data_IF_513356450012
#
_entry.id   IF_513356450012
#
_cell.length_a   1.000
_cell.length_b   1.000
_cell.length_c   1.000
_cell.angle_alpha   90.00
_cell.angle_beta   90.00
_cell.angle_gamma   90.00
#
_symmetry.space_group_name_H-M   'P 1'
#
loop_
_entity.id
_entity.type
_entity.pdbx_description
1 polymer ?
#
# COMPACT_ATOMS: atom_id res chain seq x y z
N UNK A 1 68.78 -20.74 -67.44
CA UNK A 1 68.15 -21.66 -66.23
C UNK A 1 67.32 -20.42 -64.92
N UNK A 2 67.11 -18.94 -65.28
CA UNK A 2 66.49 -18.03 -65.16
C UNK A 2 64.33 -17.98 -65.03
N UNK A 3 64.06 -18.45 -66.21
CA UNK A 3 62.77 -18.32 -66.31
C UNK A 3 62.04 -19.49 -65.29
N UNK A 4 63.06 -21.30 -64.64
CA UNK A 4 62.32 -21.77 -63.99
C UNK A 4 62.27 -21.46 -62.18
N UNK A 5 63.68 -20.58 -61.63
CA UNK A 5 63.51 -20.02 -60.34
C UNK A 5 62.69 -18.63 -60.46
N UNK A 6 61.83 -18.02 -61.44
CA UNK A 6 60.82 -16.93 -61.41
C UNK A 6 59.58 -18.04 -61.35
N UNK A 7 58.76 -18.88 -61.78
CA UNK A 7 58.21 -20.13 -61.61
C UNK A 7 57.69 -20.16 -60.34
N UNK A 8 58.99 -20.84 -59.82
CA UNK A 8 58.99 -21.36 -58.73
C UNK A 8 58.81 -20.73 -57.27
N UNK A 9 59.50 -19.12 -57.48
CA UNK A 9 58.70 -18.35 -56.37
C UNK A 9 57.57 -17.31 -56.94
N UNK A 10 57.00 -17.70 -57.85
CA UNK A 10 55.89 -17.27 -57.96
C UNK A 10 54.37 -18.29 -57.45
N UNK A 11 54.83 -19.70 -57.42
CA UNK A 11 53.97 -20.89 -56.98
C UNK A 11 53.99 -21.04 -55.23
N UNK A 12 55.39 -20.31 -55.08
CA UNK A 12 55.50 -19.94 -53.11
C UNK A 12 54.92 -18.99 -52.75
N UNK A 13 54.63 -17.69 -53.74
CA UNK A 13 54.06 -16.66 -53.13
C UNK A 13 52.30 -16.54 -53.03
N UNK A 14 51.88 -17.61 -54.32
CA UNK A 14 51.06 -18.10 -54.28
C UNK A 14 50.44 -19.09 -53.23
N UNK A 15 50.65 -20.20 -53.21
CA UNK A 15 51.12 -21.00 -51.41
C UNK A 15 50.43 -20.25 -50.67
N UNK A 16 51.49 -19.12 -50.31
CA UNK A 16 51.45 -18.39 -49.04
C UNK A 16 50.24 -17.31 -48.88
N UNK A 17 49.85 -16.81 -50.17
CA UNK A 17 48.77 -16.02 -50.27
C UNK A 17 47.23 -16.34 -50.18
N UNK A 18 47.25 -17.99 -50.45
CA UNK A 18 45.86 -19.07 -50.24
C UNK A 18 46.10 -18.94 -48.68
N UNK A 19 46.97 -19.66 -47.90
CA UNK A 19 47.26 -19.78 -46.46
C UNK A 19 46.47 -18.45 -46.28
N UNK A 20 46.54 -17.40 -45.94
CA UNK A 20 46.67 -16.53 -45.55
C UNK A 20 45.16 -15.85 -45.51
N UNK A 21 44.68 -15.88 -46.93
CA UNK A 21 43.20 -16.11 -47.35
C UNK A 21 42.34 -16.87 -46.07
N UNK A 22 42.71 -18.02 -46.32
CA UNK A 22 41.85 -19.60 -45.68
C UNK A 22 42.25 -19.09 -43.95
N UNK A 23 43.41 -18.58 -43.64
CA UNK A 23 43.55 -18.17 -42.01
C UNK A 23 42.77 -17.00 -41.92
N UNK A 24 42.29 -15.66 -42.63
CA UNK A 24 41.48 -14.65 -42.88
C UNK A 24 40.14 -15.27 -42.74
N UNK A 25 39.34 -16.10 -43.32
CA UNK A 25 38.18 -16.57 -43.39
C UNK A 25 37.92 -17.40 -42.54
N UNK A 26 39.22 -18.11 -41.76
CA UNK A 26 38.88 -18.92 -39.99
C UNK A 26 38.31 -18.15 -39.15
N UNK A 27 39.55 -16.71 -38.94
CA UNK A 27 39.17 -15.21 -37.87
C UNK A 27 38.04 -14.86 -37.83
N UNK A 28 37.66 -14.67 -39.39
CA UNK A 28 36.30 -13.97 -39.65
C UNK A 28 34.96 -15.08 -38.93
N UNK A 29 35.35 -16.13 -39.66
CA UNK A 29 34.20 -17.27 -38.61
C UNK A 29 33.75 -17.44 -37.89
N UNK A 30 35.00 -17.85 -36.98
CA UNK A 30 35.18 -17.43 -35.18
C UNK A 30 34.67 -15.90 -34.65
N UNK A 31 34.70 -14.97 -35.26
CA UNK A 31 34.48 -13.73 -34.82
C UNK A 31 33.08 -13.91 -34.86
N UNK A 32 32.68 -14.30 -35.63
CA UNK A 32 30.85 -14.10 -36.40
C UNK A 32 30.27 -15.09 -35.49
N UNK A 33 30.80 -16.34 -35.25
CA UNK A 33 30.40 -17.60 -33.80
C UNK A 33 30.25 -16.80 -32.52
N UNK A 34 31.03 -16.14 -31.99
CA UNK A 34 31.57 -14.85 -30.65
C UNK A 34 30.26 -14.35 -30.85
N UNK A 35 30.22 -13.48 -32.33
CA UNK A 35 28.90 -12.63 -32.19
C UNK A 35 27.80 -13.16 -32.31
N UNK A 36 27.46 -14.24 -32.75
CA UNK A 36 26.16 -14.90 -32.33
C UNK A 36 25.94 -15.01 -30.98
N UNK A 37 27.32 -15.72 -30.08
CA UNK A 37 26.65 -16.39 -29.06
C UNK A 37 26.70 -15.36 -28.05
N UNK A 38 27.24 -14.48 -28.26
CA UNK A 38 27.04 -12.98 -27.63
C UNK A 38 25.29 -11.81 -27.68
N UNK A 39 25.15 -12.72 -29.33
CA UNK A 39 23.70 -12.03 -29.01
C UNK A 39 22.86 -13.11 -28.88
N UNK A 40 22.65 -14.21 -28.42
CA UNK A 40 22.01 -15.50 -28.04
C UNK A 40 22.00 -15.44 -26.43
N UNK A 41 22.99 -14.91 -25.52
CA UNK A 41 23.03 -14.59 -24.70
C UNK A 41 22.93 -13.50 -23.79
N UNK A 42 22.58 -12.23 -24.88
CA UNK A 42 21.93 -11.04 -24.45
C UNK A 42 20.37 -11.28 -24.88
N UNK A 43 19.67 -12.11 -25.62
CA UNK A 43 18.48 -12.74 -25.55
C UNK A 43 17.72 -13.27 -24.33
N UNK A 44 18.62 -14.38 -23.96
CA UNK A 44 18.56 -15.08 -23.23
C UNK A 44 18.45 -13.93 -21.68
N UNK A 45 19.11 -12.99 -21.69
CA UNK A 45 18.99 -11.95 -20.56
C UNK A 45 17.91 -11.06 -20.41
N UNK A 46 17.60 -10.94 -21.84
CA UNK A 46 16.45 -9.77 -22.35
C UNK A 46 14.74 -10.48 -21.49
N UNK A 47 14.99 -12.12 -21.98
CA UNK A 47 13.90 -13.08 -21.71
C UNK A 47 13.79 -13.56 -20.38
N UNK A 48 14.88 -12.86 -19.45
CA UNK A 48 14.61 -13.13 -17.50
C UNK A 48 14.37 -12.04 -17.61
N UNK A 49 14.62 -10.86 -18.02
CA UNK A 49 14.07 -9.71 -17.52
C UNK A 49 12.91 -9.08 -17.38
N UNK A 50 12.32 -9.70 -19.04
CA UNK A 50 10.62 -9.82 -19.58
C UNK A 50 9.99 -10.98 -18.40
N UNK A 51 10.01 -11.35 -18.07
CA UNK A 51 9.76 -12.50 -16.66
C UNK A 51 9.49 -11.87 -15.61
N UNK A 52 10.62 -11.49 -15.13
CA UNK A 52 10.68 -10.82 -13.57
C UNK A 52 9.61 -9.73 -13.43
N UNK A 53 10.07 -8.98 -14.98
CA UNK A 53 8.79 -7.62 -15.25
C UNK A 53 7.51 -7.95 -15.12
N UNK A 54 6.76 -9.34 -15.92
CA UNK A 54 6.10 -9.59 -15.84
C UNK A 54 5.35 -10.03 -14.16
N UNK A 55 6.38 -11.01 -13.49
CA UNK A 55 5.85 -11.45 -12.05
C UNK A 55 5.60 -10.06 -11.72
N UNK A 56 6.61 -9.18 -11.42
CA UNK A 56 6.18 -7.86 -10.88
C UNK A 56 4.73 -7.14 -11.03
N UNK A 57 4.40 -7.09 -12.43
CA UNK A 57 3.22 -6.43 -12.32
C UNK A 57 1.84 -7.28 -11.65
N UNK A 58 2.19 -9.06 -11.59
CA UNK A 58 0.85 -9.92 -11.57
C UNK A 58 0.78 -9.77 -9.74
N UNK A 59 2.11 -9.80 -9.11
CA UNK A 59 2.54 -9.61 -7.78
C UNK A 59 1.41 -8.19 -7.46
N UNK A 60 1.95 -6.63 -8.28
CA UNK A 60 1.27 -5.61 -8.32
C UNK A 60 -0.57 -5.75 -8.17
N UNK A 61 -0.56 -6.59 -9.07
CA UNK A 61 -2.11 -6.62 -9.53
C UNK A 61 -2.90 -7.82 -8.53
N UNK A 62 -2.29 -8.46 -7.68
CA UNK A 62 -2.52 -9.72 -6.48
C UNK A 62 -2.76 -8.60 -5.51
N UNK A 63 -1.81 -7.98 -4.90
CA UNK A 63 -1.75 -7.09 -3.97
C UNK A 63 -2.90 -5.97 -4.17
N UNK A 64 -3.14 -5.63 -5.01
CA UNK A 64 -4.95 -4.54 -5.50
C UNK A 64 -5.91 -5.11 -5.12
N UNK A 65 -5.48 -6.36 -5.41
CA UNK A 65 -7.11 -6.92 -5.27
C UNK A 65 -7.43 -7.26 -3.85
N UNK A 66 -6.12 -7.56 -2.69
CA UNK A 66 -6.06 -7.86 -1.81
C UNK A 66 -7.07 -6.78 -0.86
N UNK A 67 -5.73 -5.71 -1.65
CA UNK A 67 -6.47 -4.44 -0.86
C UNK A 67 -7.87 -4.09 -0.65
N UNK A 68 -8.38 -4.28 -1.97
CA UNK A 68 -9.83 -3.60 -2.40
C UNK A 68 -10.34 -5.20 -1.56
N UNK A 69 -10.46 -6.10 -1.81
CA UNK A 69 -11.12 -7.29 -0.52
C UNK A 69 -11.46 -6.66 0.83
N UNK A 70 -10.02 -6.32 1.07
CA UNK A 70 -9.80 -6.09 2.73
C UNK A 70 -10.84 -4.61 2.93
N UNK A 71 -10.27 -3.58 1.85
CA UNK A 71 -11.03 -2.66 1.91
C UNK A 71 -13.00 -2.37 2.47
N UNK A 72 -13.42 -3.47 1.43
CA UNK A 72 -14.88 -3.78 0.56
C UNK A 72 -15.31 -4.73 2.32
N UNK A 73 -14.39 -5.47 3.09
CA UNK A 73 -14.17 -5.98 4.53
C UNK A 73 -14.56 -5.50 5.91
N UNK A 74 -13.25 -4.51 5.60
CA UNK A 74 -13.57 -3.32 6.44
C UNK A 74 -14.82 -1.94 5.92
N UNK A 75 -15.22 -1.81 5.14
CA UNK A 75 -16.65 -1.14 4.82
C UNK A 75 -17.98 -2.11 5.06
N UNK A 76 -17.91 -3.25 5.18
CA UNK A 76 -18.95 -4.43 5.47
C UNK A 76 -19.15 -4.62 6.97
N UNK A 77 -17.90 -4.41 8.02
CA UNK A 77 -17.71 -4.83 9.30
C UNK A 77 -18.01 -3.15 9.89
N UNK A 78 -17.82 -2.19 9.40
CA UNK A 78 -17.94 -1.22 10.07
C UNK A 78 -19.17 -1.06 9.98
N UNK A 79 -20.23 -1.49 8.52
CA UNK A 79 -21.62 -0.65 8.65
C UNK A 79 -22.64 -2.38 9.29
N UNK A 80 -22.26 -3.25 9.62
CA UNK A 80 -22.45 -3.91 10.51
C UNK A 80 -22.36 -3.62 11.72
N UNK A 81 -21.54 -3.46 12.64
CA UNK A 81 -21.45 -2.80 13.68
C UNK A 81 -22.09 -0.98 13.92
N UNK A 82 -22.32 -0.63 13.06
CA UNK A 82 -22.76 0.83 12.83
C UNK A 82 -24.42 0.41 13.09
N UNK A 83 -24.76 -0.52 11.85
CA UNK A 83 -26.67 -1.09 12.05
C UNK A 83 -26.80 -1.94 13.60
N UNK A 84 -25.80 -2.46 14.09
CA UNK A 84 -26.21 -3.00 15.41
C UNK A 84 -26.12 -1.98 16.29
N UNK A 85 -25.32 -0.83 16.49
CA UNK A 85 -25.37 0.31 17.22
C UNK A 85 -26.19 0.90 17.12
N UNK A 86 -26.69 1.26 16.20
CA UNK A 86 -28.14 2.25 16.27
C UNK A 86 -28.90 1.32 16.61
N UNK A 87 -29.54 0.16 16.06
CA UNK A 87 -30.71 -0.84 16.49
C UNK A 87 -30.75 -1.04 18.33
N UNK A 88 -29.51 -1.25 18.62
CA UNK A 88 -29.62 -0.90 19.79
C UNK A 88 -29.88 0.28 20.85
N UNK A 89 -29.10 1.79 20.08
CA UNK A 89 -29.06 3.26 20.09
C UNK A 89 -30.57 3.76 20.15
N UNK A 90 -31.52 3.14 19.20
CA UNK A 90 -32.72 3.57 18.14
C UNK A 90 -33.99 3.22 19.58
N UNK A 91 -34.04 2.39 19.92
CA UNK A 91 -35.03 2.43 20.95
C UNK A 91 -34.50 2.97 22.33
N UNK A 92 -33.42 3.45 22.76
CA UNK A 92 -32.80 4.18 23.73
C UNK A 92 -33.02 5.67 23.40
N UNK A 93 -32.92 6.57 22.31
CA UNK A 93 -33.49 7.53 22.06
C UNK A 93 -34.92 7.61 21.61
N UNK A 94 -35.21 7.15 21.17
CA UNK A 94 -36.85 6.68 20.99
C UNK A 94 -37.85 6.71 22.26
N UNK A 95 -37.22 6.06 23.48
CA UNK A 95 -37.77 5.90 24.94
C UNK A 95 -37.56 7.75 25.43
N UNK A 96 -38.54 8.55 25.19
CA UNK A 96 -39.20 10.37 25.63
C UNK A 96 -37.91 10.08 26.77
N UNK A 97 -36.46 10.71 26.68
CA UNK A 97 -35.86 11.27 27.96
C UNK A 97 -36.50 12.39 28.48
N UNK A 98 -37.62 11.99 29.43
CA UNK A 98 -38.10 13.38 30.12
C UNK A 98 -36.37 14.38 30.69
N UNK A 99 -35.31 14.40 31.00
CA UNK A 99 -34.23 14.97 30.94
C UNK A 99 -32.70 14.68 30.14
N UNK A 100 -32.99 14.18 28.44
CA UNK A 100 -31.92 13.91 27.76
C UNK A 100 -32.14 14.52 26.47
N UNK A 101 -31.91 15.91 25.96
CA UNK A 101 -31.83 16.31 24.39
C UNK A 101 -31.16 15.72 23.63
N UNK A 102 -31.63 15.69 22.25
CA UNK A 102 -30.61 15.00 21.31
C UNK A 102 -29.28 15.82 21.49
N UNK A 103 -29.53 16.74 21.40
CA UNK A 103 -28.10 17.52 21.74
C UNK A 103 -26.98 16.87 22.57
N UNK A 104 -27.95 16.31 23.74
CA UNK A 104 -26.81 15.37 24.73
C UNK A 104 -26.35 14.39 24.44
N UNK A 105 -27.03 13.74 23.56
CA UNK A 105 -26.77 12.34 22.72
C UNK A 105 -25.78 12.49 21.72
N UNK A 106 -25.95 13.79 20.82
CA UNK A 106 -24.73 14.25 19.78
C UNK A 106 -23.70 14.13 20.60
N UNK A 107 -23.65 15.07 21.20
CA UNK A 107 -21.91 15.17 22.77
C UNK A 107 -21.44 13.80 22.88
N UNK A 108 -22.51 12.85 23.40
CA UNK A 108 -22.29 11.62 24.25
C UNK A 108 -21.55 11.02 22.81
N UNK A 109 -22.05 10.90 21.71
CA UNK A 109 -21.50 10.06 20.71
C UNK A 109 -19.93 10.67 20.14
N UNK A 110 -19.70 11.81 20.26
CA UNK A 110 -18.80 12.47 20.02
C UNK A 110 -17.77 12.25 20.70
N UNK A 111 -18.45 12.28 22.27
CA UNK A 111 -16.98 11.86 23.49
C UNK A 111 -16.62 10.53 22.93
N UNK A 112 -17.45 9.19 22.44
CA UNK A 112 -17.55 7.88 22.87
C UNK A 112 -16.23 7.47 21.29
N UNK A 113 -16.29 7.99 20.18
CA UNK A 113 -16.04 7.89 19.43
C UNK A 113 -14.84 9.07 18.57
N UNK A 114 -14.86 9.78 18.87
CA UNK A 114 -14.23 10.86 18.56
C UNK A 114 -13.10 11.40 19.33
N UNK A 115 -12.08 11.84 18.95
CA UNK A 115 -10.89 12.67 19.72
C UNK A 115 -11.31 13.49 20.70
N UNK A 116 -11.44 12.97 21.29
CA UNK A 116 -12.69 14.09 22.52
C UNK A 116 -11.67 15.68 23.31
N UNK A 117 -10.36 15.02 23.10
CA UNK A 117 -9.02 16.12 23.77
C UNK A 117 -9.06 16.83 22.50
N UNK A 118 -8.72 16.34 21.25
CA UNK A 118 -8.68 17.38 19.94
C UNK A 118 -9.94 17.76 19.98
N UNK A 119 -11.00 17.78 19.78
CA UNK A 119 -12.41 18.66 19.66
C UNK A 119 -12.38 19.28 20.42
N UNK A 120 -12.29 19.29 21.91
CA UNK A 120 -12.14 20.42 22.93
C UNK A 120 -11.39 21.25 23.22
N UNK A 121 -9.89 21.29 22.16
CA UNK A 121 -8.88 21.83 22.62
C UNK A 121 -9.20 23.12 21.96
N UNK A 122 -10.04 23.47 21.31
CA UNK A 122 -10.29 24.94 20.62
C UNK A 122 -11.16 25.66 20.75
N UNK A 123 -11.76 24.89 22.18
CA UNK A 123 -13.14 25.19 22.53
C UNK A 123 -12.43 26.48 23.70
N UNK A 124 -13.38 27.44 24.14
CA UNK A 124 -13.19 28.01 25.63
C UNK A 124 -13.60 27.16 27.13
N UNK A 125 -13.02 27.59 28.05
CA UNK A 125 -13.58 27.10 29.10
C UNK A 125 -15.02 26.68 29.46
N UNK A 126 -15.64 27.77 29.13
CA UNK A 126 -17.19 27.06 29.16
C UNK A 126 -17.80 26.68 28.46
N UNK A 127 -17.71 26.69 26.82
CA UNK A 127 -18.00 25.57 25.99
C UNK A 127 -17.40 24.02 26.69
N UNK A 128 -16.47 23.75 26.95
CA UNK A 128 -15.72 23.08 27.18
C UNK A 128 -16.52 22.05 28.31
N UNK A 129 -16.67 23.00 29.39
CA UNK A 129 -17.99 22.51 30.59
C UNK A 129 -19.13 22.52 30.61
N UNK A 130 -19.66 23.10 29.45
CA UNK A 130 -21.11 22.71 28.83
C UNK A 130 -21.02 21.33 27.90
N UNK A 131 -20.15 21.39 27.07
CA UNK A 131 -20.38 20.20 26.13
C UNK A 131 -20.02 18.96 27.17
N UNK A 132 -19.19 18.57 28.19
CA UNK A 132 -18.26 17.81 29.67
C UNK A 132 -20.37 17.46 30.14
N UNK A 133 -20.77 18.59 30.82
CA UNK A 133 -21.99 18.46 31.33
C UNK A 133 -23.27 17.79 30.22
N UNK A 134 -22.99 18.19 29.46
CA UNK A 134 -23.99 17.49 28.19
C UNK A 134 -23.77 15.81 28.07
N UNK A 135 -22.15 15.44 27.83
CA UNK A 135 -21.72 13.83 27.81
C UNK A 135 -22.19 13.28 29.09
N UNK A 136 -22.29 13.77 30.16
CA UNK A 136 -22.80 13.44 31.93
C UNK A 136 -23.91 13.40 32.09
N UNK A 137 -24.84 14.44 31.41
CA UNK A 137 -26.45 14.44 31.57
C UNK A 137 -26.83 12.97 30.63
N UNK A 138 -26.31 12.69 29.61
CA UNK A 138 -27.20 12.16 28.76
C UNK A 138 -26.55 10.34 28.99
N UNK A 139 -25.04 10.08 29.17
CA UNK A 139 -25.01 9.22 30.42
C UNK A 139 -25.56 8.61 31.82
N UNK A 140 -25.95 9.78 32.47
CA UNK A 140 -26.94 9.27 33.64
C UNK A 140 -28.25 8.85 33.12
N UNK A 141 -28.79 9.41 31.90
CA UNK A 141 -30.34 8.64 31.13
C UNK A 141 -29.51 7.35 30.86
N UNK A 142 -28.35 7.02 29.95
CA UNK A 142 -27.77 5.75 29.66
C UNK A 142 -27.92 4.62 31.11
N UNK A 143 -27.15 5.01 31.86
CA UNK A 143 -27.34 4.28 32.67
C UNK A 143 -28.26 3.76 33.86
N UNK A 144 -29.32 4.33 33.63
CA UNK A 144 -30.64 4.67 34.03
C UNK A 144 -31.37 3.51 33.56
N UNK A 145 -31.10 3.53 32.40
CA UNK A 145 -32.05 2.75 31.44
C UNK A 145 -30.97 0.83 31.36
N UNK A 146 -29.56 1.47 31.35
CA UNK A 146 -28.81 0.27 31.46
C UNK A 146 -27.55 0.59 31.70
N UNK A 147 -26.76 -0.34 32.57
CA UNK A 147 -25.73 0.76 33.55
C UNK A 147 -24.74 -0.17 32.08
N UNK A 148 -24.18 1.33 32.17
CA UNK A 148 -23.16 1.17 30.62
C UNK A 148 -21.39 1.64 31.66
N UNK A 149 -20.67 1.34 31.09
CA UNK A 149 -19.56 2.04 31.79
C UNK A 149 -19.27 3.43 32.24
N UNK A 150 -19.20 3.88 33.17
CA UNK A 150 -19.13 5.59 33.46
C UNK A 150 -18.15 5.77 33.27
N UNK A 151 -18.32 6.81 32.47
CA UNK A 151 -17.10 7.56 31.72
C UNK A 151 -16.18 8.50 32.94
N UNK A 152 -14.67 8.05 32.76
CA UNK A 152 -14.08 8.31 33.92
C UNK A 152 -13.91 10.56 33.79
N UNK A 153 -14.74 10.92 35.12
CA UNK A 153 -14.70 12.45 35.22
C UNK A 153 -13.79 13.27 34.56
N UNK A 154 -12.32 12.40 35.01
CA UNK A 154 -11.04 13.24 34.60
C UNK A 154 -10.53 12.92 33.30
N UNK A 155 -11.06 12.19 32.51
CA UNK A 155 -10.98 12.12 30.98
C UNK A 155 -11.87 13.03 30.19
N UNK A 156 -13.18 13.13 31.06
CA UNK A 156 -14.22 14.48 30.71
C UNK A 156 -13.78 15.75 30.25
N UNK A 157 -13.05 15.98 32.16
CA UNK A 157 -12.25 17.38 32.24
C UNK A 157 -10.80 17.46 32.12
N UNK A 158 -10.04 16.91 31.16
CA UNK A 158 -8.43 16.46 30.94
C UNK A 158 -7.82 18.19 31.10
N UNK A 159 -8.64 19.18 30.73
CA UNK A 159 -7.90 20.41 31.04
C UNK A 159 -7.83 21.08 32.57
N UNK A 160 -8.94 20.31 33.31
CA UNK A 160 -8.61 20.53 35.35
C UNK A 160 -7.32 19.78 35.27
N UNK A 161 -7.01 18.85 34.57
CA UNK A 161 -5.95 17.87 35.48
C UNK A 161 -4.12 18.20 35.19
N UNK A 162 -4.03 19.62 34.66
CA UNK A 162 -3.05 20.16 34.27
C UNK A 162 -2.30 20.95 35.34
N UNK A 163 -2.92 20.76 36.58
CA UNK A 163 -1.98 22.05 37.78
C UNK A 163 -1.19 20.97 38.79
#
# INVERSE_FOLDING_TARGET
MTNRTMTDQLQAELGLARQRAHRADAEHAEIEAQLLEARAAALRADARSARTEAEKVNIEHTLSQVRRFCEMAVNASMRVQAVEHATDVLPVLDADPADGSPADAAWFSVWLHGNWRHLTSRMTTPQREHAADAVARYNRVLNAAAPCSKPDPLLLRWWRGER
#
